data_IF_121792043098
#
_entry.id   IF_121792043098
#
_cell.length_a   1.000
_cell.length_b   1.000
_cell.length_c   1.000
_cell.angle_alpha   90.00
_cell.angle_beta   90.00
_cell.angle_gamma   90.00
#
_symmetry.space_group_name_H-M   'P 1'
#
loop_
_entity.id
_entity.type
_entity.pdbx_description
1 polymer ?
#
# COMPACT_ATOMS: atom_id res chain seq x y z
N UNK A 1 -3.82 -41.07 26.19
CA UNK A 1 -2.71 -40.31 26.05
C UNK A 1 -2.47 -40.35 24.85
N UNK A 2 -3.02 -38.64 24.41
CA UNK A 2 -2.98 -37.37 24.81
C UNK A 2 -2.18 -37.30 25.35
N UNK A 3 -0.74 -36.41 24.61
CA UNK A 3 -0.40 -35.67 24.84
C UNK A 3 0.93 -34.92 23.66
N UNK A 4 -0.15 -34.49 22.34
CA UNK A 4 0.80 -33.48 21.57
C UNK A 4 0.59 -32.01 22.02
N UNK A 5 1.02 -31.63 22.70
CA UNK A 5 1.29 -29.90 23.01
C UNK A 5 2.93 -29.58 23.53
N UNK A 6 3.63 -29.06 22.80
CA UNK A 6 3.59 -27.44 23.76
C UNK A 6 4.94 -27.49 24.22
N UNK A 7 6.07 -27.01 24.29
CA UNK A 7 6.90 -26.03 24.30
C UNK A 7 8.33 -25.98 24.05
N UNK A 8 8.36 -25.83 22.42
CA UNK A 8 9.03 -24.94 22.18
C UNK A 8 8.69 -23.87 21.69
N UNK A 9 8.27 -22.80 22.62
CA UNK A 9 7.69 -21.75 22.44
C UNK A 9 8.77 -20.67 22.61
N UNK A 10 8.14 -19.55 21.50
CA UNK A 10 9.17 -18.17 21.60
C UNK A 10 10.65 -17.93 21.24
N UNK A 11 10.11 -18.36 19.44
CA UNK A 11 10.31 -17.65 18.29
C UNK A 11 10.36 -18.44 17.41
N UNK A 12 9.56 -18.56 16.12
CA UNK A 12 8.60 -17.19 15.67
C UNK A 12 9.18 -15.96 15.59
N UNK A 13 10.48 -15.80 15.16
CA UNK A 13 10.95 -14.94 14.41
C UNK A 13 10.92 -15.29 13.12
N UNK A 14 9.94 -14.58 12.32
CA UNK A 14 9.79 -13.47 12.00
C UNK A 14 10.64 -12.68 11.17
N UNK A 15 11.13 -13.64 10.06
CA UNK A 15 12.21 -12.83 9.33
C UNK A 15 11.55 -12.99 8.08
N UNK A 16 11.00 -11.94 7.73
CA UNK A 16 11.07 -11.43 6.13
C UNK A 16 9.97 -12.03 5.08
N UNK A 17 8.98 -12.85 4.83
CA UNK A 17 8.48 -13.40 3.85
C UNK A 17 6.72 -13.30 3.70
N UNK A 18 6.18 -12.62 4.28
CA UNK A 18 4.53 -12.67 4.53
C UNK A 18 4.64 -11.74 3.48
N UNK A 19 3.38 -12.06 2.31
CA UNK A 19 3.51 -11.93 0.64
C UNK A 19 2.38 -10.35 1.07
N UNK A 20 2.13 -10.08 1.86
CA UNK A 20 1.18 -9.03 2.08
C UNK A 20 2.22 -7.75 2.79
N UNK A 21 3.19 -8.14 3.37
CA UNK A 21 4.21 -7.24 3.87
C UNK A 21 5.06 -6.65 2.49
N UNK A 22 5.73 -7.86 1.37
CA UNK A 22 5.72 -7.30 0.78
C UNK A 22 5.10 -6.51 -0.66
N UNK A 23 3.90 -6.53 -0.90
CA UNK A 23 2.91 -5.81 -1.58
C UNK A 23 2.80 -4.79 -0.95
N UNK A 24 2.52 -4.51 0.88
CA UNK A 24 2.69 -3.07 1.54
C UNK A 24 3.79 -2.09 0.92
N UNK A 25 4.91 -2.86 1.19
CA UNK A 25 6.35 -2.07 0.62
C UNK A 25 6.08 -1.71 -0.64
N UNK A 26 6.01 -2.25 -1.71
CA UNK A 26 5.67 -2.18 -3.09
C UNK A 26 4.71 -1.03 -3.91
N UNK A 27 3.59 -0.79 -2.34
CA UNK A 27 2.31 0.02 -2.46
C UNK A 27 3.06 1.50 -1.67
N UNK A 28 4.17 0.86 -0.72
CA UNK A 28 4.40 2.42 0.17
C UNK A 28 5.46 3.46 -0.90
N UNK A 29 6.03 2.43 -1.72
CA UNK A 29 7.61 2.88 -2.06
C UNK A 29 7.12 3.47 -3.81
N UNK A 30 5.87 3.21 -3.84
CA UNK A 30 5.36 3.17 -5.22
C UNK A 30 4.06 4.86 -4.59
N UNK A 31 2.14 3.69 -5.33
CA UNK A 31 1.60 5.34 -5.11
C UNK A 31 1.49 5.99 -3.81
N UNK A 32 1.85 4.63 -2.08
CA UNK A 32 2.01 5.84 -1.17
C UNK A 32 3.19 6.60 -1.17
N UNK A 33 4.41 6.75 -1.38
CA UNK A 33 4.86 7.76 -1.65
C UNK A 33 4.92 8.84 -2.59
N UNK A 34 3.97 8.53 -3.80
CA UNK A 34 3.78 9.63 -4.84
C UNK A 34 2.84 10.33 -3.91
N UNK A 35 1.94 10.07 -3.25
CA UNK A 35 0.76 10.81 -2.55
C UNK A 35 1.55 11.61 -1.14
N UNK A 36 2.00 11.08 -0.89
CA UNK A 36 2.71 11.28 0.56
C UNK A 36 3.90 12.72 0.01
N UNK A 37 4.30 12.78 -0.66
CA UNK A 37 5.37 14.06 -1.66
C UNK A 37 4.41 15.11 -1.93
N UNK A 38 3.45 14.49 -3.08
CA UNK A 38 2.69 15.60 -3.61
C UNK A 38 1.97 16.68 -2.25
N UNK A 39 1.64 15.59 -1.24
CA UNK A 39 0.79 16.16 -0.34
C UNK A 39 1.71 17.46 0.86
N UNK A 40 2.66 17.27 1.10
CA UNK A 40 3.66 17.99 1.47
C UNK A 40 4.42 18.60 0.79
N UNK A 41 4.52 18.74 -0.48
CA UNK A 41 5.24 19.41 -1.32
C UNK A 41 3.56 20.99 -1.24
N UNK A 42 2.45 20.27 -1.29
CA UNK A 42 1.11 21.08 -1.49
C UNK A 42 0.92 22.10 -0.05
N UNK A 43 1.71 21.35 0.93
CA UNK A 43 1.84 21.82 2.23
C UNK A 43 -0.09 21.60 3.18
N UNK A 44 -0.38 20.60 2.38
CA UNK A 44 -1.91 19.99 3.02
C UNK A 44 -1.81 18.83 4.22
N UNK A 45 -2.33 18.51 5.01
CA UNK A 45 -2.54 17.41 6.03
C UNK A 45 -3.42 16.33 5.44
N UNK A 46 -2.84 14.87 5.99
CA UNK A 46 -3.61 13.98 5.87
C UNK A 46 -4.72 14.30 6.05
N UNK A 47 -5.88 14.79 7.25
CA UNK A 47 -7.36 15.07 7.50
C UNK A 47 -7.38 15.83 6.52
N UNK A 48 -7.23 17.07 5.95
CA UNK A 48 -7.54 18.08 5.16
C UNK A 48 -7.62 17.41 3.97
N UNK A 49 -6.68 16.30 3.18
CA UNK A 49 -7.29 15.31 2.02
C UNK A 49 -7.82 14.59 1.97
N UNK A 50 -8.75 13.63 3.85
CA UNK A 50 -9.13 12.67 3.55
C UNK A 50 -10.55 13.64 3.66
N UNK A 51 -10.68 14.88 4.50
CA UNK A 51 -12.02 15.75 4.03
C UNK A 51 -12.44 15.85 3.00
N UNK A 52 -11.58 16.85 1.99
CA UNK A 52 -11.34 16.81 0.96
C UNK A 52 -12.04 15.93 0.00
N UNK A 53 -11.71 14.56 0.28
CA UNK A 53 -12.09 13.32 -0.46
C UNK A 53 -13.20 13.01 -0.19
N UNK A 54 -14.02 13.59 1.28
CA UNK A 54 -15.21 13.16 1.61
C UNK A 54 -15.18 12.41 2.65
N UNK A 55 -14.18 11.87 3.23
CA UNK A 55 -13.93 10.54 4.42
C UNK A 55 -13.61 11.63 5.76
N UNK A 56 -14.45 10.98 6.80
CA UNK A 56 -14.57 11.52 8.30
C UNK A 56 -12.96 11.31 8.85
N UNK A 57 -12.05 10.55 8.47
CA UNK A 57 -11.18 9.65 9.18
C UNK A 57 -10.04 9.85 7.97
N UNK A 58 -8.52 10.51 8.67
CA UNK A 58 -7.57 11.21 8.43
C UNK A 58 -7.04 8.84 8.35
N UNK A 59 -7.13 8.25 8.68
CA UNK A 59 -6.21 6.89 8.71
C UNK A 59 -6.45 6.53 7.68
N UNK A 60 -7.38 6.51 6.58
CA UNK A 60 -7.38 6.11 4.99
C UNK A 60 -6.09 6.66 4.64
N UNK A 61 -6.08 8.09 4.76
CA UNK A 61 -4.96 8.45 3.68
C UNK A 61 -3.22 8.09 4.25
N UNK A 62 -3.38 7.76 5.73
CA UNK A 62 -2.27 7.44 6.42
C UNK A 62 -2.08 6.09 5.85
N UNK A 63 -3.02 5.15 5.80
CA UNK A 63 -3.19 3.37 5.04
C UNK A 63 -2.32 4.02 4.02
N UNK A 64 -2.83 4.83 2.90
CA UNK A 64 -2.12 4.32 1.77
C UNK A 64 -1.06 5.09 1.56
N UNK A 65 -0.17 5.91 1.92
CA UNK A 65 1.19 6.62 2.08
C UNK A 65 1.62 5.18 2.98
N UNK A 66 1.48 4.08 3.61
CA UNK A 66 2.23 3.43 4.36
C UNK A 66 1.88 2.02 3.74
N UNK A 67 1.02 1.88 2.61
CA UNK A 67 0.95 0.97 1.56
C UNK A 67 -0.11 -0.19 1.95
N UNK A 68 -0.76 0.25 3.23
CA UNK A 68 -1.57 -0.75 3.75
C UNK A 68 -2.83 -0.86 3.09
N UNK A 69 -3.21 0.03 2.25
CA UNK A 69 -4.49 -0.17 1.54
C UNK A 69 -4.28 0.98 -0.07
N UNK A 70 -4.80 0.55 -0.55
CA UNK A 70 -4.73 2.02 -1.90
C UNK A 70 -6.19 2.94 -1.88
N UNK A 71 -5.87 3.75 -2.87
CA UNK A 71 -7.10 4.47 -3.42
C UNK A 71 -8.14 3.90 -4.23
N UNK A 72 -9.61 4.02 -4.07
CA UNK A 72 -10.23 3.54 -5.04
C UNK A 72 -9.65 3.87 -6.32
N UNK A 73 -10.44 3.69 -7.34
CA UNK A 73 -10.30 4.15 -8.81
C UNK A 73 -10.86 5.22 -9.33
N UNK A 74 -12.15 5.22 -8.51
CA UNK A 74 -12.90 6.11 -9.14
C UNK A 74 -12.45 7.90 -8.07
N UNK A 75 -11.82 7.45 -7.31
CA UNK A 75 -11.42 8.95 -6.52
C UNK A 75 -10.26 9.58 -7.00
N UNK A 76 -9.75 9.01 -7.88
CA UNK A 76 -8.68 9.19 -8.47
C UNK A 76 -7.92 10.56 -9.41
N UNK A 77 -9.45 10.65 -10.07
CA UNK A 77 -9.19 11.92 -10.36
C UNK A 77 -9.79 13.43 -10.12
N UNK A 78 -10.20 12.96 -8.73
CA UNK A 78 -9.97 14.17 -7.34
C UNK A 78 -8.70 14.21 -6.79
N UNK A 79 -8.31 13.17 -6.30
CA UNK A 79 -6.82 12.95 -5.92
C UNK A 79 -5.88 13.43 -7.11
N UNK A 80 -5.75 13.31 -8.18
CA UNK A 80 -5.28 13.98 -8.72
C UNK A 80 -4.71 15.47 -9.09
N UNK A 81 -6.20 16.06 -8.84
CA UNK A 81 -6.90 17.16 -8.76
C UNK A 81 -5.95 18.09 -7.46
N UNK A 82 -6.66 17.40 -6.23
CA UNK A 82 -6.55 17.92 -4.94
C UNK A 82 -4.60 18.11 -4.66
N UNK A 83 -4.04 17.32 -5.32
CA UNK A 83 -2.74 16.63 -5.00
C UNK A 83 -2.04 17.56 -5.97
N UNK A 84 -2.77 17.71 -7.56
CA UNK A 84 -1.89 18.46 -8.32
C UNK A 84 -0.67 17.60 -9.17
N UNK A 85 -1.26 16.62 -9.57
CA UNK A 85 -0.59 15.60 -9.95
C UNK A 85 -1.36 15.21 -11.28
N UNK A 86 -0.24 15.43 -12.16
CA UNK A 86 -0.53 14.95 -13.90
C UNK A 86 -1.19 13.66 -14.16
N UNK A 87 -2.44 13.69 -14.29
CA UNK A 87 -3.31 12.99 -14.32
C UNK A 87 -2.35 11.19 -15.18
N UNK A 88 -1.66 11.33 -15.76
CA UNK A 88 -1.09 10.08 -16.65
C UNK A 88 0.29 9.79 -15.56
N UNK A 89 1.04 10.48 -15.02
CA UNK A 89 1.87 10.01 -13.63
C UNK A 89 1.35 9.88 -13.08
N UNK A 90 -0.08 9.70 -12.37
CA UNK A 90 -0.69 9.00 -11.29
C UNK A 90 -1.01 7.36 -12.15
N UNK A 91 -1.28 7.67 -12.74
CA UNK A 91 -1.83 6.20 -13.72
C UNK A 91 -0.63 5.77 -14.03
N UNK A 92 0.43 6.28 -14.07
CA UNK A 92 1.55 4.85 -14.74
C UNK A 92 1.96 4.66 -13.17
N UNK A 93 2.52 5.22 -12.18
CA UNK A 93 2.68 4.94 -10.63
C UNK A 93 1.67 3.97 -10.51
N UNK A 94 0.73 4.24 -10.41
CA UNK A 94 -0.57 2.83 -10.32
C UNK A 94 -0.19 1.75 -11.25
N UNK A 95 -0.13 1.56 -12.53
CA UNK A 95 0.04 0.65 -13.58
C UNK A 95 1.51 -0.48 -12.54
N UNK A 96 2.41 0.48 -12.56
CA UNK A 96 3.77 0.29 -11.92
C UNK A 96 3.49 -0.79 -10.97
N UNK A 97 2.60 -0.25 -9.57
CA UNK A 97 2.81 -0.95 -8.52
C UNK A 97 2.26 -2.41 -8.63
N UNK A 98 0.88 -2.17 -9.61
CA UNK A 98 -0.17 -3.81 -9.87
C UNK A 98 0.91 -4.19 -10.35
N UNK A 99 1.68 -3.99 -11.39
CA UNK A 99 2.42 -4.90 -12.06
C UNK A 99 3.84 -5.72 -11.12
N UNK A 100 4.36 -4.66 -10.83
CA UNK A 100 5.01 -5.54 -9.17
C UNK A 100 4.64 -6.15 -8.29
N UNK A 101 3.34 -5.88 -8.09
CA UNK A 101 2.70 -6.82 -6.75
C UNK A 101 2.52 -8.37 -7.85
N UNK A 102 1.91 -8.33 -9.44
CA UNK A 102 1.80 -9.07 -10.11
C UNK A 102 2.81 -9.91 -10.45
N UNK A 103 3.84 -9.75 -10.40
CA UNK A 103 5.49 -10.14 -10.58
C UNK A 103 5.58 -10.57 -9.51
N UNK A 104 5.21 -10.51 -8.25
CA UNK A 104 5.95 -10.98 -7.13
C UNK A 104 4.82 -12.16 -6.16
N UNK A 105 3.76 -12.03 -7.04
CA UNK A 105 2.68 -13.05 -7.06
C UNK A 105 2.86 -14.03 -7.92
N UNK A 106 3.70 -13.77 -8.79
CA UNK A 106 3.72 -14.71 -10.12
C UNK A 106 5.10 -15.75 -9.72
N UNK A 107 6.14 -14.84 -9.42
CA UNK A 107 6.88 -15.82 -8.59
C UNK A 107 6.73 -16.21 -7.72
N UNK A 108 6.06 -16.05 -6.84
CA UNK A 108 5.75 -17.07 -5.47
C UNK A 108 4.80 -18.52 -5.78
N UNK A 109 3.85 -18.02 -6.85
CA UNK A 109 2.99 -19.58 -7.31
C UNK A 109 4.50 -20.40 -8.18
N UNK A 110 5.16 -19.87 -8.64
CA UNK A 110 6.27 -20.66 -9.24
C UNK A 110 7.63 -21.53 -8.35
N UNK A 111 7.57 -20.66 -7.48
CA UNK A 111 8.15 -21.51 -6.11
C UNK A 111 7.64 -22.42 -5.68
N UNK A 112 6.06 -22.26 -5.63
CA UNK A 112 5.23 -23.26 -4.63
C UNK A 112 5.12 -24.24 -5.27
N UNK A 113 5.03 -24.86 -6.84
CA UNK A 113 4.99 -25.36 -7.86
C UNK A 113 5.96 -26.35 -8.44
N UNK A 114 7.40 -25.77 -7.37
CA UNK A 114 8.37 -26.32 -7.84
C UNK A 114 8.86 -27.28 -6.48
#
# INVERSE_FOLDING_TARGET
MLEIRNQASICFWGTMNDISNQENLIRKNTIGQLIESHRRKNGITQKYLSESLGYASNQIVSNWERGLSQPPVDLLPKLATILKIDRNTLFDVIMDCQHGILELKKRRIKIALQ
#
